data_IF_998780941266
#
_entry.id   IF_998780941266
#
_cell.length_a   1.000
_cell.length_b   1.000
_cell.length_c   1.000
_cell.angle_alpha   90.00
_cell.angle_beta   90.00
_cell.angle_gamma   90.00
#
_symmetry.space_group_name_H-M   'P 1'
#
loop_
_entity.id
_entity.type
_entity.pdbx_description
1 polymer ?
#
# COMPACT_ATOMS: atom_id res chain seq x y z
N UNK A 1 2.44 -8.21 19.65
CA UNK A 1 1.34 -7.21 19.02
C UNK A 1 -0.15 -8.07 18.40
N UNK A 2 -1.17 -7.72 18.95
CA UNK A 2 -1.94 -8.71 18.50
C UNK A 2 -2.17 -7.93 16.69
N UNK A 3 -3.03 -9.61 15.83
CA UNK A 3 -3.25 -8.09 14.25
C UNK A 3 -4.31 -7.14 14.52
N UNK A 4 -5.51 -7.43 15.55
CA UNK A 4 -5.94 -6.02 15.47
C UNK A 4 -5.64 -5.17 15.59
N UNK A 5 -4.71 -4.91 16.90
CA UNK A 5 -4.03 -3.70 17.12
C UNK A 5 -2.69 -3.16 16.56
N UNK A 6 -2.40 -3.94 15.48
CA UNK A 6 -1.69 -4.09 14.11
C UNK A 6 -2.34 -2.98 13.30
N UNK A 7 -3.26 -3.14 12.40
CA UNK A 7 -4.43 -2.47 12.12
C UNK A 7 -4.53 -1.27 12.10
N UNK A 8 -4.57 -0.74 13.42
CA UNK A 8 -5.01 0.22 13.75
C UNK A 8 -3.42 1.20 13.87
N UNK A 9 -2.10 0.83 13.79
CA UNK A 9 -1.31 1.51 13.67
C UNK A 9 -0.53 2.39 12.28
N UNK A 10 -1.05 1.67 11.26
CA UNK A 10 -1.03 2.24 9.73
C UNK A 10 -1.92 2.82 8.85
N UNK A 11 -1.56 3.78 8.37
CA UNK A 11 -2.62 4.58 7.40
C UNK A 11 -3.56 2.94 6.56
N UNK A 12 -2.77 2.36 6.07
CA UNK A 12 -3.43 1.25 4.99
C UNK A 12 -4.36 0.53 6.15
N UNK A 13 -3.60 -0.34 7.15
CA UNK A 13 -4.58 -0.87 8.38
C UNK A 13 -5.93 -0.13 8.49
N UNK A 14 -5.82 1.48 8.62
CA UNK A 14 -6.63 1.98 8.90
C UNK A 14 -7.99 1.95 8.05
N UNK A 15 -7.49 2.64 6.98
CA UNK A 15 -7.94 2.60 5.08
C UNK A 15 -9.30 1.61 4.87
N UNK A 16 -8.16 0.35 5.45
CA UNK A 16 -9.13 -1.15 5.11
C UNK A 16 -9.85 -1.15 6.38
N UNK A 17 -10.27 -0.70 7.51
CA UNK A 17 -11.01 -1.08 8.18
C UNK A 17 -12.10 0.13 8.03
N UNK A 18 -11.71 0.86 7.16
CA UNK A 18 -12.97 2.24 7.13
C UNK A 18 -13.80 1.59 5.69
N UNK A 19 -13.08 1.70 4.62
CA UNK A 19 -13.38 0.62 3.88
C UNK A 19 -14.77 -0.29 3.75
N UNK A 20 -14.13 -1.40 5.00
CA UNK A 20 -14.66 -2.28 5.40
C UNK A 20 -16.63 -1.97 5.66
N UNK A 21 -16.15 -1.30 6.83
CA UNK A 21 -17.17 -0.16 7.17
C UNK A 21 -18.18 0.39 6.47
N UNK A 22 -17.76 0.83 5.02
CA UNK A 22 -18.45 1.55 4.26
C UNK A 22 -19.05 0.66 3.69
N UNK A 23 -18.15 -0.35 2.85
CA UNK A 23 -18.79 -1.94 2.14
C UNK A 23 -20.22 -2.44 2.76
N UNK A 24 -19.59 -2.81 4.21
CA UNK A 24 -21.05 -3.25 5.06
C UNK A 24 -21.71 -2.67 4.95
N UNK A 25 -22.16 -1.15 5.39
CA UNK A 25 -23.00 -0.08 5.30
C UNK A 25 -24.18 -0.62 3.53
N UNK A 26 -22.62 -0.55 2.95
CA UNK A 26 -23.59 -0.18 0.95
C UNK A 26 -24.19 -1.80 1.32
N UNK A 27 -23.76 -2.73 1.33
CA UNK A 27 -24.16 -4.21 1.52
C UNK A 27 -25.85 -4.14 2.12
N UNK A 28 -26.05 -3.39 3.39
CA UNK A 28 -27.08 -3.24 3.81
C UNK A 28 -28.02 -2.41 3.38
N UNK A 29 -27.95 -1.98 2.53
CA UNK A 29 -28.46 -0.97 1.83
C UNK A 29 -29.08 0.31 2.29
N UNK A 30 -28.24 0.97 3.25
CA UNK A 30 -28.26 2.21 4.06
C UNK A 30 -27.15 2.99 3.76
N UNK A 31 -26.33 3.08 2.88
CA UNK A 31 -25.52 3.82 2.10
C UNK A 31 -26.10 4.91 1.06
N UNK A 32 -27.14 4.99 0.75
CA UNK A 32 -28.31 6.10 0.60
C UNK A 32 -28.94 6.83 1.02
N UNK A 33 -28.95 6.19 2.12
CA UNK A 33 -29.62 7.24 3.45
C UNK A 33 -28.95 8.86 3.66
N UNK A 34 -29.83 9.89 4.53
CA UNK A 34 -29.27 10.53 4.93
C UNK A 34 -28.46 10.74 5.91
N UNK A 35 -27.13 10.59 6.75
CA UNK A 35 -26.40 10.61 7.43
C UNK A 35 -25.60 8.98 7.41
N UNK A 36 -25.89 8.42 6.24
CA UNK A 36 -25.01 7.27 6.11
C UNK A 36 -23.29 7.29 6.52
N UNK A 37 -22.87 6.03 6.59
CA UNK A 37 -21.18 6.39 7.02
C UNK A 37 -20.98 7.05 5.83
N UNK A 38 -20.88 6.54 4.50
CA UNK A 38 -20.28 7.17 3.65
C UNK A 38 -20.65 8.63 3.17
N UNK A 39 -21.88 9.16 3.64
CA UNK A 39 -21.91 10.94 3.74
C UNK A 39 -21.05 11.60 4.78
N UNK A 40 -21.23 11.34 6.09
CA UNK A 40 -19.96 11.25 6.88
C UNK A 40 -18.86 11.65 6.27
N UNK A 41 -18.23 10.65 6.37
CA UNK A 41 -16.77 10.41 6.10
C UNK A 41 -16.77 11.25 4.86
N UNK A 42 -17.29 11.23 3.81
CA UNK A 42 -17.11 12.60 2.75
C UNK A 42 -16.75 13.74 3.23
N UNK A 43 -18.02 14.19 3.85
CA UNK A 43 -17.96 15.67 4.77
C UNK A 43 -16.49 15.81 5.60
N UNK A 44 -16.33 14.89 6.00
CA UNK A 44 -15.59 15.24 7.01
C UNK A 44 -13.89 14.70 7.01
N UNK A 45 -13.86 13.83 5.67
CA UNK A 45 -12.85 14.22 5.02
C UNK A 45 -12.11 15.00 4.05
N UNK A 46 -13.00 15.55 3.51
CA UNK A 46 -12.91 16.78 2.83
C UNK A 46 -12.78 18.06 3.13
N UNK A 47 -13.01 17.70 4.62
CA UNK A 47 -12.29 19.32 5.89
C UNK A 47 -10.77 18.99 6.14
N UNK A 48 -10.54 18.10 6.32
CA UNK A 48 -9.64 17.20 6.77
C UNK A 48 -8.43 17.14 5.82
N UNK A 49 -8.61 16.98 4.55
CA UNK A 49 -7.88 17.16 3.54
C UNK A 49 -6.86 18.76 3.35
N UNK A 50 -5.35 18.15 3.55
CA UNK A 50 -4.34 19.19 3.65
C UNK A 50 -4.55 20.02 2.59
N UNK A 51 -5.41 19.78 1.05
CA UNK A 51 -5.08 20.75 0.25
C UNK A 51 -6.45 21.68 0.10
N UNK A 52 -7.51 21.75 1.04
CA UNK A 52 -8.80 22.29 1.23
C UNK A 52 -8.62 23.95 1.58
N UNK A 53 -8.18 24.78 1.07
CA UNK A 53 -9.12 26.41 1.19
C UNK A 53 -9.29 26.45 -0.66
N UNK A 54 -9.06 25.75 -1.42
CA UNK A 54 -8.99 26.12 -3.27
C UNK A 54 -9.80 25.56 -4.33
N UNK A 55 -10.41 24.11 -3.46
CA UNK A 55 -10.87 23.23 -4.22
C UNK A 55 -12.19 22.52 -4.60
N UNK A 56 -13.30 23.84 -5.22
CA UNK A 56 -14.53 22.85 -6.06
C UNK A 56 -15.51 21.90 -5.24
N UNK A 57 -15.67 21.81 -3.97
CA UNK A 57 -17.37 21.25 -3.86
C UNK A 57 -18.81 22.26 -4.05
N UNK A 58 -18.65 22.36 -4.97
CA UNK A 58 -19.87 23.13 -5.10
C UNK A 58 -20.92 21.90 -5.64
N UNK A 59 -21.79 22.25 -4.19
CA UNK A 59 -23.34 21.55 -4.22
C UNK A 59 -23.94 22.24 -4.92
N UNK A 60 -24.40 22.46 -6.43
CA UNK A 60 -25.37 23.23 -6.81
C UNK A 60 -27.01 23.05 -6.47
N UNK A 61 -27.11 23.84 -5.52
CA UNK A 61 -28.98 23.82 -5.05
C UNK A 61 -29.39 25.33 -6.44
N UNK A 62 -30.74 25.17 -6.54
CA UNK A 62 -30.95 25.59 -7.45
C UNK A 62 -31.36 26.88 -6.35
N UNK A 63 -30.11 28.29 -6.96
CA UNK A 63 -30.46 29.59 -5.85
C UNK A 63 -28.59 29.97 -5.85
N UNK A 64 -28.80 31.48 -5.68
CA UNK A 64 -27.55 32.37 -5.29
C UNK A 64 -26.29 31.96 -4.46
N UNK A 65 -26.76 30.75 -3.27
CA UNK A 65 -26.61 30.78 -1.68
C UNK A 65 -25.26 29.75 -1.91
N UNK A 66 -23.97 30.53 -1.89
CA UNK A 66 -22.91 29.63 -1.53
C UNK A 66 -23.24 28.15 -0.61
N UNK A 67 -23.33 27.16 -1.22
CA UNK A 67 -23.57 25.91 -0.58
C UNK A 67 -22.73 25.75 0.76
N UNK A 68 -23.92 25.53 1.79
CA UNK A 68 -23.07 25.13 3.34
C UNK A 68 -22.61 23.52 3.79
N UNK A 69 -21.54 23.64 3.51
CA UNK A 69 -20.54 22.37 3.78
C UNK A 69 -21.30 21.90 5.09
N UNK A 70 -21.95 20.64 5.93
CA UNK A 70 -22.70 20.47 7.04
C UNK A 70 -21.20 20.20 7.76
N UNK A 71 -21.50 20.41 8.87
CA UNK A 71 -20.27 20.62 10.14
C UNK A 71 -20.53 19.72 10.69
N UNK A 72 -19.73 18.06 9.77
CA UNK A 72 -19.63 17.22 10.29
C UNK A 72 -17.63 16.91 10.84
N UNK A 73 -17.51 16.23 12.06
CA UNK A 73 -16.85 16.40 12.57
C UNK A 73 -16.02 14.77 12.82
N UNK A 74 -15.10 14.56 13.07
CA UNK A 74 -14.65 12.93 13.14
C UNK A 74 -15.42 12.11 14.24
N UNK A 75 -15.75 13.10 15.54
CA UNK A 75 -16.56 12.13 16.52
C UNK A 75 -18.23 12.08 15.89
N UNK A 76 -18.63 12.45 14.73
CA UNK A 76 -19.75 12.12 14.25
C UNK A 76 -19.64 10.70 13.04
N UNK A 77 -19.12 10.82 12.77
CA UNK A 77 -18.44 9.68 11.57
C UNK A 77 -17.86 8.55 12.67
N UNK A 78 -17.23 8.56 13.64
CA UNK A 78 -17.08 7.74 14.79
C UNK A 78 -18.50 7.05 15.57
N UNK A 79 -19.18 8.12 15.98
CA UNK A 79 -20.43 7.62 16.36
C UNK A 79 -21.45 6.81 15.83
N UNK A 80 -21.35 7.10 14.18
CA UNK A 80 -22.29 6.95 12.89
C UNK A 80 -21.58 5.41 13.13
N UNK A 81 -20.24 5.11 13.21
CA UNK A 81 -19.09 3.88 13.08
C UNK A 81 -19.97 3.09 14.12
N UNK A 82 -20.14 3.59 15.10
CA UNK A 82 -20.49 2.41 16.00
C UNK A 82 -21.74 1.52 16.04
N UNK A 83 -22.44 2.18 14.72
CA UNK A 83 -24.08 1.48 14.63
C UNK A 83 -24.13 0.94 13.43
N UNK A 84 -22.81 1.29 12.74
CA UNK A 84 -22.83 -0.01 11.19
C UNK A 84 -22.75 -0.92 10.93
N UNK A 85 -24.07 -1.98 10.98
CA UNK A 85 -23.80 -3.64 10.55
C UNK A 85 -22.44 -3.91 9.80
N UNK A 86 -21.78 -4.55 10.35
CA UNK A 86 -20.92 -5.41 9.77
C UNK A 86 -21.15 -6.40 9.03
N UNK A 87 -20.83 -6.37 7.74
CA UNK A 87 -21.15 -7.48 6.45
C UNK A 87 -20.18 -8.88 7.35
N UNK A 88 -20.94 -10.31 6.84
CA UNK A 88 -19.96 -11.38 6.81
C UNK A 88 -18.62 -11.33 6.15
N UNK A 89 -17.16 -11.46 6.95
CA UNK A 89 -16.35 -11.52 6.50
C UNK A 89 -16.18 -12.51 5.29
N UNK A 90 -15.92 -11.86 4.23
CA UNK A 90 -16.10 -12.99 2.52
C UNK A 90 -14.54 -12.41 1.99
N UNK A 91 -14.13 -13.24 1.25
CA UNK A 91 -12.71 -13.29 0.85
C UNK A 91 -12.78 -12.45 -0.36
N UNK A 92 -14.00 -12.07 -0.95
CA UNK A 92 -14.25 -11.53 -2.01
C UNK A 92 -14.45 -9.97 -1.71
N UNK A 93 -14.87 -9.73 -0.51
CA UNK A 93 -15.26 -8.37 -0.16
C UNK A 93 -14.22 -7.80 0.90
N UNK A 94 -13.03 -8.93 1.68
CA UNK A 94 -11.57 -7.98 1.87
C UNK A 94 -10.77 -7.94 0.75
N UNK A 95 -10.92 -8.62 -0.26
CA UNK A 95 -10.20 -8.08 -1.51
C UNK A 95 -10.22 -7.09 -1.93
N UNK A 96 -11.87 -6.67 -2.28
CA UNK A 96 -11.95 -4.97 -2.78
C UNK A 96 -11.68 -4.25 -1.49
N UNK A 97 -11.86 -4.43 -0.65
CA UNK A 97 -11.55 -3.62 0.42
C UNK A 97 -10.01 -3.40 0.15
N UNK A 98 -9.25 -4.17 0.15
CA UNK A 98 -8.01 -4.55 0.08
C UNK A 98 -7.34 -3.30 -1.37
N UNK A 99 -7.84 -3.89 -2.36
CA UNK A 99 -7.58 -3.18 -3.71
C UNK A 99 -8.23 -1.52 -3.47
N UNK A 100 -8.61 -0.98 -2.82
CA UNK A 100 -9.11 0.44 -2.79
C UNK A 100 -7.87 0.69 -1.45
N UNK A 101 -7.77 -0.25 -0.46
CA UNK A 101 -6.70 0.47 0.80
C UNK A 101 -5.49 0.53 -0.45
N UNK A 102 -4.93 -0.09 -1.16
CA UNK A 102 -3.89 -0.12 -2.21
C UNK A 102 -3.97 0.77 -2.94
N UNK A 103 -4.77 1.05 -3.86
CA UNK A 103 -5.16 1.84 -4.70
C UNK A 103 -4.41 3.49 -4.33
N UNK A 104 -5.02 3.67 -3.26
CA UNK A 104 -5.26 5.06 -2.69
C UNK A 104 -3.63 5.24 -2.24
N UNK A 105 -2.59 4.55 -2.49
CA UNK A 105 -1.68 4.35 -1.60
C UNK A 105 -0.69 5.64 -2.29
N UNK A 106 -0.70 6.36 -1.89
CA UNK A 106 0.21 7.93 -2.95
C UNK A 106 1.25 8.25 -2.28
N UNK A 107 2.54 7.98 -1.70
CA UNK A 107 3.43 8.21 -0.78
C UNK A 107 4.17 9.63 -1.01
N UNK A 108 4.10 10.15 -2.39
CA UNK A 108 4.13 11.14 -2.96
C UNK A 108 3.70 12.69 -2.80
N UNK A 109 2.67 12.64 -1.96
CA UNK A 109 1.64 12.86 -1.66
C UNK A 109 1.34 13.81 -0.02
N UNK A 110 0.53 14.60 0.24
CA UNK A 110 0.14 14.98 1.42
C UNK A 110 -1.09 13.45 1.57
N UNK A 111 -0.87 12.57 2.88
CA UNK A 111 -1.91 11.69 3.42
C UNK A 111 -3.76 12.03 2.72
N UNK A 112 -4.39 11.27 2.41
CA UNK A 112 -5.81 11.78 1.63
C UNK A 112 -6.31 12.08 3.35
N UNK A 113 -7.64 12.85 2.94
CA UNK A 113 -8.42 13.62 3.40
C UNK A 113 -9.26 12.02 4.52
N UNK A 114 -9.34 11.16 3.78
CA UNK A 114 -9.95 9.79 4.79
C UNK A 114 -8.91 9.48 5.27
N UNK A 115 -7.91 9.56 5.17
CA UNK A 115 -6.49 8.51 6.23
C UNK A 115 -6.35 9.70 7.14
N UNK A 116 -6.66 11.01 7.32
CA UNK A 116 -5.76 12.02 8.12
C UNK A 116 -7.42 11.95 9.29
N UNK A 117 -8.77 11.60 8.34
CA UNK A 117 -10.01 11.23 9.30
C UNK A 117 -9.80 10.02 10.43
N UNK A 118 -9.28 8.64 9.41
CA UNK A 118 -9.16 7.58 10.09
C UNK A 118 -8.16 7.86 11.29
N UNK A 119 -6.57 8.36 10.85
CA UNK A 119 -5.90 8.45 12.10
C UNK A 119 -6.12 9.32 13.40
N UNK A 120 -7.92 10.30 13.56
CA UNK A 120 -8.15 10.93 15.05
C UNK A 120 -7.95 9.75 15.74
N UNK A 121 -7.94 10.34 16.88
CA UNK A 121 -8.35 9.47 18.24
C UNK A 121 -9.82 8.94 18.61
N UNK A 122 -10.94 9.63 17.74
CA UNK A 122 -12.39 9.11 17.54
C UNK A 122 -12.42 7.70 16.85
N UNK A 123 -11.49 8.29 16.03
CA UNK A 123 -12.16 7.30 14.67
C UNK A 123 -11.26 5.74 14.49
N UNK A 124 -10.01 5.89 15.54
CA UNK A 124 -8.80 4.72 16.17
C UNK A 124 -10.30 3.87 17.17
N UNK A 125 -10.86 4.88 18.10
CA UNK A 125 -11.44 4.20 19.00
C UNK A 125 -12.94 3.24 17.95
N UNK A 126 -13.34 3.73 17.41
CA UNK A 126 -14.53 3.31 16.67
C UNK A 126 -14.11 1.99 15.32
N UNK A 127 -12.62 2.45 14.52
CA UNK A 127 -12.24 1.30 14.18
C UNK A 127 -11.84 -0.43 15.02
N UNK A 128 -11.67 0.03 16.15
CA UNK A 128 -11.61 -0.79 16.87
C UNK A 128 -12.03 -2.46 16.60
N UNK A 129 -13.49 -2.45 16.69
CA UNK A 129 -14.45 -2.86 15.93
C UNK A 129 -14.51 -4.10 14.85
N UNK A 130 -14.15 -3.11 14.29
CA UNK A 130 -14.06 -3.42 12.75
C UNK A 130 -12.66 -4.58 12.75
N UNK A 131 -11.50 -4.01 13.40
CA UNK A 131 -10.23 -5.04 13.70
C UNK A 131 -10.76 -5.85 14.23
N UNK A 132 -11.66 -6.16 15.16
CA UNK A 132 -12.34 -7.14 15.80
C UNK A 132 -12.38 -8.43 15.22
N UNK A 133 -13.36 -7.62 14.50
CA UNK A 133 -14.75 -8.36 13.24
C UNK A 133 -13.42 -9.26 12.35
N UNK A 134 -12.86 -8.02 11.63
CA UNK A 134 -12.05 -9.00 10.79
C UNK A 134 -10.96 -9.61 10.94
N UNK A 135 -10.58 -9.34 11.99
CA UNK A 135 -9.51 -10.17 12.72
C UNK A 135 -9.84 -11.71 13.24
N UNK A 136 -11.01 -12.08 14.12
CA UNK A 136 -11.93 -12.94 13.62
C UNK A 136 -12.14 -14.08 13.12
N UNK A 137 -11.90 -13.71 11.62
CA UNK A 137 -12.26 -14.32 10.41
C UNK A 137 -11.21 -15.08 10.08
N UNK A 138 -11.52 -16.57 9.63
CA UNK A 138 -10.12 -17.22 9.04
C UNK A 138 -10.11 -16.83 7.85
N UNK A 139 -10.09 -15.84 6.62
CA UNK A 139 -9.79 -15.22 5.83
C UNK A 139 -8.83 -14.18 5.56
N UNK A 140 -8.27 -14.00 7.22
CA UNK A 140 -7.27 -13.18 7.51
C UNK A 140 -6.18 -14.44 7.71
N UNK A 141 -6.66 -15.23 8.32
CA UNK A 141 -5.06 -16.26 8.93
C UNK A 141 -3.92 -16.10 7.42
N UNK A 142 -4.14 -15.78 5.93
CA UNK A 142 -2.82 -15.36 5.01
C UNK A 142 -2.10 -14.28 5.61
N UNK A 143 -2.41 -13.24 6.34
CA UNK A 143 -1.80 -11.83 6.22
C UNK A 143 -0.68 -11.85 6.58
N UNK A 144 -0.49 -12.79 7.91
CA UNK A 144 0.59 -12.63 8.30
C UNK A 144 1.56 -13.99 8.09
N UNK A 145 1.52 -15.26 7.00
CA UNK A 145 2.40 -16.29 6.44
C UNK A 145 3.58 -15.84 6.08
N UNK A 146 4.42 -16.48 6.32
CA UNK A 146 5.42 -16.68 5.24
C UNK A 146 5.14 -16.53 3.79
N UNK A 147 6.12 -16.14 2.89
CA UNK A 147 5.70 -16.53 1.28
C UNK A 147 4.96 -18.05 1.20
N UNK A 148 4.25 -18.12 0.21
CA UNK A 148 3.60 -19.62 -0.41
C UNK A 148 4.66 -19.79 -1.52
N UNK A 149 5.53 -20.34 -1.20
CA UNK A 149 6.45 -21.52 -1.94
C UNK A 149 5.51 -22.03 -3.35
N UNK A 150 4.40 -22.40 -3.17
CA UNK A 150 3.97 -23.15 -4.55
C UNK A 150 2.83 -22.59 -5.20
N UNK A 151 2.47 -21.44 -5.13
CA UNK A 151 1.88 -20.49 -5.45
C UNK A 151 2.35 -19.06 -5.89
N UNK A 152 3.92 -19.10 -6.53
CA UNK A 152 3.89 -17.86 -6.83
C UNK A 152 3.84 -17.62 -8.40
N UNK A 153 3.34 -16.48 -8.84
CA UNK A 153 3.33 -15.75 -10.18
C UNK A 153 3.51 -14.13 -10.47
N UNK A 154 4.82 -14.32 -11.40
CA UNK A 154 4.96 -12.81 -11.88
C UNK A 154 3.91 -12.22 -12.36
N UNK A 155 3.36 -11.12 -12.77
CA UNK A 155 3.02 -10.22 -13.42
C UNK A 155 3.32 -9.54 -14.28
N UNK A 156 3.08 -9.43 -15.67
CA UNK A 156 3.73 -8.24 -16.56
C UNK A 156 2.60 -7.43 -17.04
N UNK A 157 2.88 -6.18 -16.85
CA UNK A 157 1.73 -5.26 -17.27
C UNK A 157 2.49 -5.04 -19.00
N UNK A 158 1.35 -4.32 -19.62
CA UNK A 158 1.66 -4.05 -21.08
C UNK A 158 2.52 -3.17 -21.46
N UNK A 159 3.87 -3.39 -22.06
CA UNK A 159 4.96 -2.75 -22.20
C UNK A 159 6.29 -3.27 -21.46
N UNK A 160 6.00 -3.90 -20.09
CA UNK A 160 7.14 -4.49 -19.45
C UNK A 160 7.55 -5.91 -19.71
N UNK A 161 9.11 -6.15 -19.85
CA UNK A 161 9.78 -7.41 -20.03
C UNK A 161 9.76 -7.69 -18.87
N UNK A 162 8.91 -8.80 -18.64
CA UNK A 162 9.02 -9.55 -17.01
C UNK A 162 9.94 -10.71 -17.17
N UNK A 163 10.93 -10.34 -17.62
CA UNK A 163 12.08 -11.22 -17.53
C UNK A 163 13.33 -11.58 -16.43
N UNK A 164 13.15 -13.00 -16.46
CA UNK A 164 14.43 -12.75 -14.79
C UNK A 164 15.59 -12.21 -15.37
N UNK A 165 16.41 -11.58 -14.69
CA UNK A 165 17.35 -11.35 -15.77
C UNK A 165 18.44 -12.16 -15.37
N UNK A 166 19.84 -12.62 -16.08
CA UNK A 166 20.31 -13.79 -15.91
C UNK A 166 21.63 -13.68 -14.70
N UNK A 167 21.34 -12.20 -14.39
CA UNK A 167 22.18 -12.01 -12.89
C UNK A 167 21.48 -10.64 -12.33
N UNK A 168 20.94 -10.89 -11.34
CA UNK A 168 20.15 -10.07 -10.76
C UNK A 168 20.83 -9.05 -10.12
N UNK A 169 22.18 -9.44 -9.38
CA UNK A 169 22.87 -8.51 -8.73
C UNK A 169 23.24 -7.36 -9.64
N UNK A 170 23.92 -7.78 -10.81
CA UNK A 170 24.51 -6.22 -11.56
C UNK A 170 23.17 -6.14 -11.41
N UNK A 171 22.13 -6.36 -12.08
CA UNK A 171 20.24 -5.30 -12.03
C UNK A 171 20.42 -4.37 -10.51
N UNK A 172 20.85 -4.83 -9.78
CA UNK A 172 20.61 -4.50 -8.83
C UNK A 172 22.09 -3.14 -8.02
N UNK A 173 23.01 -3.84 -8.30
CA UNK A 173 24.39 -2.61 -8.71
C UNK A 173 24.28 -2.06 -9.26
N UNK A 174 23.70 -1.76 -10.72
CA UNK A 174 23.40 -0.50 -11.16
C UNK A 174 22.31 0.67 -10.65
N UNK A 175 21.22 -0.44 -10.36
CA UNK A 175 20.56 0.73 -9.32
C UNK A 175 20.72 1.32 -8.30
N UNK A 176 21.62 0.73 -7.46
CA UNK A 176 22.19 1.67 -6.39
C UNK A 176 23.24 2.68 -6.86
N UNK A 177 23.82 2.14 -8.27
CA UNK A 177 24.54 3.44 -8.79
C UNK A 177 24.05 4.69 -9.01
N UNK A 178 22.81 4.38 -9.74
CA UNK A 178 21.68 5.13 -9.98
C UNK A 178 21.07 5.88 -8.87
N UNK A 179 20.82 5.04 -7.51
CA UNK A 179 20.37 5.81 -6.46
C UNK A 179 21.25 6.90 -5.82
N UNK A 180 22.46 6.77 -5.80
CA UNK A 180 23.72 7.05 -5.72
C UNK A 180 24.13 8.59 -6.03
N UNK A 181 23.82 8.33 -7.26
CA UNK A 181 23.67 9.75 -8.00
C UNK A 181 22.58 9.94 -8.02
N UNK A 182 21.75 10.28 -7.89
CA UNK A 182 20.32 10.71 -7.55
C UNK A 182 20.71 11.65 -6.48
N UNK A 183 20.64 10.70 -5.25
CA UNK A 183 20.80 11.61 -4.23
C UNK A 183 22.55 12.86 -4.08
N UNK A 184 22.92 12.54 -4.96
CA UNK A 184 24.31 13.66 -5.40
C UNK A 184 23.64 14.78 -5.85
N UNK A 185 22.89 14.16 -6.71
CA UNK A 185 22.12 15.52 -7.39
C UNK A 185 21.34 16.26 -6.80
N UNK A 186 20.62 15.33 -5.99
CA UNK A 186 19.47 15.97 -5.38
C UNK A 186 19.61 17.27 -4.22
N UNK A 187 21.12 16.40 -3.50
CA UNK A 187 21.73 17.25 -2.36
C UNK A 187 22.29 18.55 -2.98
N UNK A 188 22.45 18.59 -4.16
CA UNK A 188 23.36 19.52 -4.83
C UNK A 188 22.53 20.83 -5.47
N UNK A 189 21.20 19.97 -5.94
CA UNK A 189 19.74 21.11 -6.77
C UNK A 189 18.76 21.54 -6.48
N UNK A 190 18.48 20.69 -5.42
CA UNK A 190 17.09 20.51 -4.90
C UNK A 190 17.23 21.31 -3.59
N UNK A 191 15.69 21.94 -3.37
CA UNK A 191 15.65 22.79 -2.25
C UNK A 191 15.71 21.99 -1.35
N UNK A 192 16.35 22.85 -0.15
CA UNK A 192 16.32 22.52 1.23
C UNK A 192 15.20 22.00 1.98
N UNK A 193 14.49 23.43 1.88
CA UNK A 193 13.03 23.10 2.29
C UNK A 193 11.95 21.75 2.07
N UNK A 194 11.80 21.02 3.35
CA UNK A 194 11.20 20.06 3.03
C UNK A 194 9.60 20.12 2.47
N UNK A 195 9.33 21.12 2.73
CA UNK A 195 7.73 22.07 1.74
C UNK A 195 7.73 22.22 0.78
N UNK A 196 9.17 22.47 -0.01
CA UNK A 196 8.72 22.69 -1.37
C UNK A 196 8.66 21.82 -2.53
N UNK A 197 7.62 22.59 -3.38
CA UNK A 197 7.28 21.78 -4.55
C UNK A 197 7.95 21.04 -5.29
N UNK A 198 8.84 19.84 -4.68
CA UNK A 198 9.41 18.61 -5.54
C UNK A 198 8.93 17.16 -5.46
N UNK A 199 9.10 16.20 -6.00
CA UNK A 199 8.80 15.18 -6.26
C UNK A 199 9.62 14.46 -6.88
N UNK A 200 10.22 12.71 -7.06
CA UNK A 200 11.01 12.32 -8.29
C UNK A 200 10.30 10.80 -8.41
N UNK A 201 11.63 10.16 -7.45
CA UNK A 201 11.58 8.38 -7.04
C UNK A 201 10.95 8.75 -5.82
N UNK A 202 9.72 8.13 -5.07
CA UNK A 202 9.10 8.13 -3.70
C UNK A 202 9.11 6.64 -3.18
N UNK A 203 9.39 5.92 -4.45
CA UNK A 203 9.20 4.61 -3.58
C UNK A 203 10.81 3.93 -2.61
N UNK A 204 11.01 2.56 -1.94
CA UNK A 204 11.91 1.83 -1.32
C UNK A 204 12.12 0.70 -1.88
N UNK A 205 11.37 0.19 -3.23
CA UNK A 205 11.46 -0.99 -3.79
C UNK A 205 12.46 -1.20 -4.37
N UNK A 206 13.09 -2.54 -4.57
CA UNK A 206 13.96 -3.33 -4.77
C UNK A 206 13.53 -3.04 -6.90
N UNK A 207 14.46 -2.58 -7.57
CA UNK A 207 14.20 -2.07 -9.31
C UNK A 207 14.94 -3.06 -10.30
N UNK A 208 14.25 -3.63 -11.02
CA UNK A 208 14.80 -4.34 -12.21
C UNK A 208 14.85 -5.51 -12.08
N UNK A 209 14.45 -6.13 -10.90
CA UNK A 209 14.07 -7.56 -10.38
C UNK A 209 12.79 -8.04 -10.58
N UNK A 210 12.90 -9.38 -10.58
CA UNK A 210 11.56 -9.97 -10.61
C UNK A 210 10.71 -9.78 -9.38
N UNK A 211 9.38 -9.60 -9.29
CA UNK A 211 8.47 -9.85 -7.99
C UNK A 211 7.41 -10.92 -8.76
N UNK A 212 6.68 -11.66 -7.29
CA UNK A 212 5.89 -12.46 -7.22
C UNK A 212 5.14 -12.62 -6.44
N UNK A 213 3.89 -12.61 -6.44
CA UNK A 213 2.90 -12.84 -5.40
C UNK A 213 1.74 -14.49 -5.48
N UNK A 214 1.43 -14.59 -4.61
CA UNK A 214 0.31 -15.79 -4.09
C UNK A 214 -0.36 -15.47 -5.06
N UNK A 215 -1.12 -16.76 -5.49
CA UNK A 215 -2.57 -16.98 -6.29
C UNK A 215 -3.72 -16.61 -5.12
N UNK A 216 -4.60 -15.82 -5.46
CA UNK A 216 -5.53 -15.70 -4.42
C UNK A 216 -6.55 -16.59 -5.27
N UNK A 217 -7.57 -17.16 -3.94
CA UNK A 217 -8.76 -17.87 -4.13
C UNK A 217 -8.42 -18.81 -4.95
N UNK A 218 -7.56 -19.59 -5.34
CA UNK A 218 -7.19 -20.80 -6.47
C UNK A 218 -7.87 -19.60 -8.12
N UNK A 219 -7.38 -18.89 -8.10
CA UNK A 219 -8.41 -17.99 -9.07
C UNK A 219 -7.34 -16.98 -10.40
N UNK A 220 -6.84 -16.30 -9.25
CA UNK A 220 -6.12 -14.61 -9.75
C UNK A 220 -4.85 -14.64 -8.81
N UNK A 221 -3.75 -14.03 -9.73
CA UNK A 221 -2.31 -13.97 -8.82
C UNK A 221 -2.98 -12.33 -7.88
N UNK A 222 -2.24 -12.45 -6.47
CA UNK A 222 -2.38 -11.00 -6.30
C UNK A 222 -1.97 -9.84 -6.61
N UNK A 223 -1.19 -10.19 -7.46
CA UNK A 223 -0.17 -8.78 -7.84
C UNK A 223 -1.29 -8.10 -9.15
N UNK A 224 -2.33 -8.82 -9.33
CA UNK A 224 -3.23 -8.27 -10.81
C UNK A 224 -4.00 -7.08 -9.57
N UNK A 225 -4.32 -7.23 -8.49
CA UNK A 225 -5.02 -6.24 -7.68
C UNK A 225 -4.57 -5.58 -7.03
N UNK A 226 -3.10 -6.21 -6.24
CA UNK A 226 -2.50 -5.35 -5.47
C UNK A 226 -1.55 -4.48 -5.76
N UNK A 227 -1.62 -3.47 -6.47
CA UNK A 227 -0.77 -2.63 -6.77
C UNK A 227 -0.60 -1.54 -6.05
N UNK A 228 -0.10 -0.61 -5.43
CA UNK A 228 -0.09 0.66 -5.03
C UNK A 228 0.08 1.81 -6.41
N UNK A 229 -0.92 2.76 -6.64
CA UNK A 229 -0.73 4.34 -7.47
C UNK A 229 -0.66 3.56 -9.17
N UNK A 230 -1.39 2.46 -9.08
CA UNK A 230 -1.69 1.84 -10.65
C UNK A 230 -1.90 2.53 -11.50
N UNK A 231 -1.25 2.32 -12.92
CA UNK A 231 -1.77 3.48 -14.07
C UNK A 231 -2.85 3.03 -14.52
N UNK A 232 -3.89 2.35 -14.20
CA UNK A 232 -4.77 1.77 -14.79
C UNK A 232 -5.05 0.75 -15.70
N UNK A 233 -4.13 -0.03 -15.83
CA UNK A 233 -3.78 -1.22 -16.31
C UNK A 233 -4.87 -2.15 -16.45
N UNK A 234 -5.93 -2.43 -17.47
CA UNK A 234 -6.49 -3.56 -18.11
C UNK A 234 -6.04 -4.23 -18.46
N UNK A 235 -5.10 -4.88 -19.29
CA UNK A 235 -4.73 -5.69 -19.62
C UNK A 235 -3.17 -6.36 -19.26
N UNK A 236 -3.07 -7.67 -18.52
CA UNK A 236 -2.05 -8.27 -17.92
C UNK A 236 -1.40 -9.75 -18.73
N UNK A 237 -0.35 -10.16 -18.59
CA UNK A 237 0.27 -11.55 -18.69
C UNK A 237 0.71 -12.45 -16.99
N UNK A 238 0.33 -13.08 -16.96
CA UNK A 238 0.92 -13.72 -15.33
C UNK A 238 1.57 -15.12 -15.94
N UNK A 239 2.63 -15.12 -15.53
CA UNK A 239 3.64 -16.25 -15.57
C UNK A 239 3.92 -16.97 -14.23
N UNK A 240 3.55 -18.51 -14.27
CA UNK A 240 3.95 -18.81 -12.84
C UNK A 240 5.32 -19.47 -12.50
N UNK A 241 6.08 -19.00 -11.43
CA UNK A 241 7.30 -18.42 -11.06
C UNK A 241 7.54 -20.39 -10.21
N UNK A 242 8.54 -21.34 -10.37
CA UNK A 242 9.08 -22.12 -9.78
C UNK A 242 10.20 -21.50 -8.68
N UNK A 243 10.01 -21.68 -8.09
CA UNK A 243 11.04 -22.02 -6.36
C UNK A 243 11.88 -23.13 -6.17
N UNK A 244 13.07 -23.21 -6.71
CA UNK A 244 13.81 -24.32 -5.96
C UNK A 244 14.10 -24.22 -4.59
N UNK A 245 14.01 -25.06 -3.98
CA UNK A 245 14.01 -25.79 -2.43
C UNK A 245 15.41 -24.81 -2.14
N UNK A 246 15.68 -24.39 -0.81
CA UNK A 246 16.79 -23.95 -0.22
C UNK A 246 17.56 -22.35 -0.25
N UNK A 247 15.97 -21.77 -0.64
CA UNK A 247 16.51 -20.48 -1.28
C UNK A 247 16.32 -19.41 -0.02
N UNK A 248 16.92 -18.49 0.60
CA UNK A 248 17.13 -18.23 1.88
C UNK A 248 15.91 -16.75 2.08
N UNK A 249 15.40 -16.32 2.06
CA UNK A 249 13.92 -15.51 1.71
C UNK A 249 13.61 -14.84 3.24
N UNK A 250 14.42 -13.45 2.94
CA UNK A 250 14.07 -12.58 4.34
C UNK A 250 12.69 -12.04 4.38
N UNK A 251 12.20 -12.28 5.45
CA UNK A 251 10.22 -12.05 6.06
C UNK A 251 10.31 -10.43 6.65
N UNK A 252 9.54 -9.88 5.76
CA UNK A 252 9.72 -8.66 6.62
C UNK A 252 8.35 -8.68 7.47
N UNK A 253 8.29 -9.28 8.50
CA UNK A 253 7.42 -9.40 9.58
C UNK A 253 6.47 -8.67 10.28
N UNK A 254 7.67 -7.57 10.22
CA UNK A 254 7.27 -6.61 10.69
C UNK A 254 7.61 -5.03 10.68
N UNK A 255 7.57 -3.89 11.32
CA UNK A 255 8.09 -2.76 11.11
C UNK A 255 9.63 -2.77 11.58
N UNK A 256 9.61 -3.76 12.30
CA UNK A 256 11.13 -3.75 13.15
C UNK A 256 12.03 -4.57 12.09
N UNK A 257 11.46 -5.93 11.89
CA UNK A 257 12.13 -6.25 10.43
C UNK A 257 12.20 -5.43 9.47
N UNK A 258 11.85 -4.41 9.13
CA UNK A 258 12.22 -3.47 7.89
C UNK A 258 12.99 -1.95 8.62
N UNK A 259 13.32 -2.14 10.25
CA UNK A 259 14.08 -0.93 10.93
C UNK A 259 15.54 -1.61 10.58
N UNK A 260 15.74 -3.34 10.92
CA UNK A 260 16.35 -4.15 10.48
C UNK A 260 17.46 -3.92 9.75
N UNK A 261 16.44 -4.06 8.36
CA UNK A 261 17.16 -4.19 7.46
C UNK A 261 17.53 -2.47 7.00
N UNK A 262 16.90 -1.99 7.11
CA UNK A 262 17.55 -0.48 7.56
C UNK A 262 18.57 -0.36 7.71
N UNK A 263 19.27 -0.54 9.40
CA UNK A 263 20.12 -0.63 9.97
C UNK A 263 21.37 -1.66 9.34
N UNK A 264 21.28 -2.53 9.38
CA UNK A 264 22.08 -3.48 8.75
C UNK A 264 22.77 -3.22 6.99
N UNK A 265 22.04 -2.95 6.16
CA UNK A 265 22.30 -2.56 4.97
C UNK A 265 21.52 -1.02 4.44
N UNK A 266 22.35 -0.32 5.29
CA UNK A 266 21.68 1.23 4.82
C UNK A 266 22.28 2.34 3.62
N UNK A 267 21.45 2.31 2.79
CA UNK A 267 21.56 3.35 1.42
C UNK A 267 21.12 4.40 1.87
N UNK A 268 21.64 5.74 2.29
CA UNK A 268 21.38 7.22 2.09
C UNK A 268 20.88 7.62 1.24
N UNK A 269 19.52 8.27 1.21
CA UNK A 269 18.50 8.44 0.14
C UNK A 269 18.07 9.97 0.96
N UNK A 270 18.36 10.73 1.62
CA UNK A 270 18.06 11.93 2.82
C UNK A 270 17.76 12.76 1.52
N UNK A 271 18.27 13.48 0.64
CA UNK A 271 18.02 14.51 -0.18
C UNK A 271 17.07 14.08 -1.28
N UNK A 272 17.09 12.51 -1.60
CA UNK A 272 16.24 12.22 -2.66
C UNK A 272 14.89 12.16 -2.40
N UNK A 273 14.34 11.45 -1.16
CA UNK A 273 13.29 11.31 -0.39
C UNK A 273 12.32 12.63 0.24
N UNK A 274 13.45 13.61 0.37
CA UNK A 274 13.30 14.91 1.28
C UNK A 274 11.67 15.31 1.71
N UNK A 275 11.42 15.83 -0.19
CA UNK A 275 10.41 16.22 0.07
C UNK A 275 9.02 15.21 0.15
N UNK A 276 8.86 14.27 -0.81
CA UNK A 276 8.02 13.01 -0.91
C UNK A 276 7.53 12.55 0.51
N UNK A 277 8.70 12.01 1.19
CA UNK A 277 8.46 11.31 2.56
C UNK A 277 8.14 12.43 3.66
N UNK A 278 8.91 13.48 3.43
CA UNK A 278 8.06 14.82 4.53
C UNK A 278 6.55 15.31 4.08
N UNK A 279 5.97 14.77 3.24
CA UNK A 279 4.53 15.40 2.44
C UNK A 279 3.34 14.27 3.23
N UNK A 280 4.16 12.89 3.40
CA UNK A 280 3.09 12.10 3.37
C UNK A 280 3.79 11.24 4.79
N UNK A 281 4.82 11.47 5.62
CA UNK A 281 4.87 11.39 7.05
C UNK A 281 5.08 12.27 7.77
N UNK A 282 5.33 13.85 7.09
CA UNK A 282 5.50 15.04 8.34
C UNK A 282 6.79 14.95 8.98
N UNK A 283 7.27 14.22 8.73
CA UNK A 283 9.39 13.90 9.60
C UNK A 283 10.03 14.61 8.71
N UNK A 284 10.82 15.64 9.50
CA UNK A 284 11.73 16.12 8.96
C UNK A 284 12.85 15.71 9.19
N UNK A 285 14.48 14.94 8.42
CA UNK A 285 15.10 13.81 9.45
C UNK A 285 16.09 13.49 8.02
N UNK A 286 17.37 12.41 8.79
CA UNK A 286 17.72 11.90 7.52
C UNK A 286 17.04 10.50 7.32
N UNK A 287 17.01 10.59 6.22
CA UNK A 287 16.22 8.85 5.60
C UNK A 287 17.13 8.05 4.62
N UNK A 288 16.98 6.71 5.16
CA UNK A 288 17.35 5.55 4.56
C UNK A 288 16.32 4.85 3.77
N UNK A 289 17.14 4.04 2.53
CA UNK A 289 16.31 2.66 2.20
C UNK A 289 17.22 1.48 2.56
N UNK A 290 16.82 0.24 2.34
CA UNK A 290 17.86 -0.40 2.00
C UNK A 290 18.35 -1.03 0.91
N UNK A 291 19.93 -0.91 1.12
CA UNK A 291 20.98 -1.58 -0.29
C UNK A 291 20.47 -2.63 -1.07
N UNK A 292 19.69 -2.59 -1.64
CA UNK A 292 19.26 -3.80 -2.43
C UNK A 292 20.47 -5.10 -2.64
N UNK A 293 21.44 -4.37 -3.25
CA UNK A 293 22.41 -4.75 -3.76
C UNK A 293 23.63 -5.28 -2.87
N UNK A 294 23.33 -5.20 -1.76
CA UNK A 294 23.91 -5.33 -0.75
C UNK A 294 23.16 -6.89 0.17
N UNK A 295 21.63 -6.29 0.25
CA UNK A 295 21.04 -7.57 1.07
C UNK A 295 20.90 -8.46 -0.66
N UNK A 296 21.11 -8.48 -1.32
CA UNK A 296 20.72 -10.05 -2.55
C UNK A 296 22.52 -10.73 -2.42
N UNK A 297 23.41 -10.01 -1.39
CA UNK A 297 24.64 -11.50 -1.27
C UNK A 297 24.37 -12.09 0.11
N UNK A 298 23.37 -11.69 0.86
CA UNK A 298 23.40 -12.78 2.19
C UNK A 298 21.65 -13.07 1.58
N UNK A 299 20.86 -13.07 0.78
CA UNK A 299 19.41 -13.25 0.83
C UNK A 299 19.17 -13.49 -0.58
N UNK A 300 18.31 -14.51 -1.20
CA UNK A 300 17.83 -14.80 -2.73
C UNK A 300 16.63 -14.29 -2.50
N UNK A 301 16.03 -13.73 -1.72
CA UNK A 301 14.62 -12.51 -1.87
C UNK A 301 14.49 -12.25 -0.17
N UNK A 302 13.12 -11.07 -0.57
CA UNK A 302 12.62 -10.45 -0.01
C UNK A 302 11.06 -10.45 0.00
N UNK A 303 10.40 -10.62 1.50
CA UNK A 303 9.05 -11.04 1.02
C UNK A 303 8.49 -10.16 1.95
N UNK A 304 7.04 -9.24 1.93
CA UNK A 304 6.34 -8.31 2.76
C UNK A 304 4.97 -9.11 2.59
N UNK A 305 4.45 -9.47 3.84
CA UNK A 305 3.65 -10.25 4.17
C UNK A 305 2.53 -8.70 4.20
N UNK A 306 0.78 -9.36 4.17
CA UNK A 306 -0.32 -8.14 4.07
C UNK A 306 -0.20 -7.34 5.31
N UNK A 307 0.10 -7.99 6.39
CA UNK A 307 0.36 -7.47 7.88
C UNK A 307 0.90 -6.35 8.00
N UNK A 308 2.19 -6.24 7.68
CA UNK A 308 2.97 -5.65 7.83
C UNK A 308 3.16 -4.80 6.75
N UNK A 309 2.38 -5.14 5.51
CA UNK A 309 2.03 -3.82 4.77
C UNK A 309 0.88 -3.01 5.26
N UNK A 310 -0.46 -3.49 6.01
CA UNK A 310 -1.47 -2.46 6.81
C UNK A 310 -0.68 -2.15 7.74
N UNK A 311 0.14 -2.32 8.25
CA UNK A 311 0.74 -1.71 10.00
C UNK A 311 1.70 -0.95 9.31
N UNK A 312 2.57 -0.96 8.80
CA UNK A 312 3.69 0.14 8.40
C UNK A 312 3.61 0.99 7.15
N UNK A 313 2.95 0.46 5.98
CA UNK A 313 3.61 1.34 4.88
C UNK A 313 3.07 2.87 4.88
N UNK A 314 3.87 3.38 3.96
CA UNK A 314 3.55 5.14 4.16
C UNK A 314 3.64 5.68 5.70
N UNK A 315 4.63 5.06 7.04
CA UNK A 315 5.15 5.40 7.98
C UNK A 315 6.07 5.57 8.13
N UNK A 316 6.59 6.71 8.49
CA UNK A 316 8.15 6.93 9.19
C UNK A 316 8.52 5.94 10.30
N UNK A 317 9.21 4.99 9.85
CA UNK A 317 9.94 3.57 10.55
C UNK A 317 11.15 4.16 10.63
N UNK A 318 11.53 4.26 12.31
CA UNK A 318 12.93 4.37 12.97
C UNK A 318 13.66 3.47 12.37
N UNK A 319 14.86 3.60 11.87
CA UNK A 319 15.99 3.10 12.22
C UNK A 319 17.12 3.41 13.32
N UNK A 320 17.41 3.93 13.62
CA UNK A 320 18.03 4.60 14.48
C UNK A 320 17.28 5.77 15.13
N UNK A 321 17.81 6.64 16.14
CA UNK A 321 17.55 7.94 16.98
C UNK A 321 17.33 9.06 15.73
N UNK A 322 17.72 9.38 14.70
CA UNK A 322 18.47 10.47 14.18
C UNK A 322 17.66 9.97 12.32
N UNK A 323 17.81 8.37 11.75
CA UNK A 323 17.02 8.10 10.94
C UNK A 323 16.09 7.55 10.47
N UNK A 324 14.88 7.43 9.81
CA UNK A 324 13.94 6.71 9.53
C UNK A 324 13.99 6.32 7.86
N UNK A 325 13.08 5.13 7.59
CA UNK A 325 12.77 4.64 6.04
C UNK A 325 11.22 4.38 6.04
N UNK A 326 10.88 4.66 5.06
CA UNK A 326 9.28 4.68 4.67
C UNK A 326 9.09 3.27 3.79
N UNK A 327 8.26 2.23 4.11
CA UNK A 327 7.99 0.93 3.29
C UNK A 327 7.06 1.60 1.99
N UNK A 328 7.97 1.91 1.07
CA UNK A 328 6.58 2.64 -0.04
C UNK A 328 7.15 2.47 -1.52
N UNK A 329 5.87 1.84 -2.19
CA UNK A 329 5.90 1.05 -3.84
C UNK A 329 5.80 -0.16 -3.87
N UNK A 330 5.75 -0.42 -2.57
CA UNK A 330 5.72 -2.59 -2.17
C UNK A 330 4.40 -2.87 -1.88
N UNK A 331 3.72 -3.23 -2.92
CA UNK A 331 1.98 -4.35 -3.09
C UNK A 331 2.37 -4.98 -1.86
N UNK A 332 1.46 -5.74 -0.96
CA UNK A 332 1.04 -6.21 0.03
C UNK A 332 1.16 -7.55 -0.49
N UNK A 333 1.77 -8.61 -0.07
CA UNK A 333 2.11 -10.13 -0.18
C UNK A 333 3.40 -10.14 -1.31
N UNK A 334 3.96 -9.27 -1.98
CA UNK A 334 5.09 -8.96 -2.95
C UNK A 334 6.29 -9.73 -2.47
N UNK A 335 6.87 -10.88 -3.18
CA UNK A 335 8.26 -10.73 -2.68
C UNK A 335 9.23 -10.10 -4.07
N UNK A 336 10.12 -9.72 -3.69
CA UNK A 336 11.41 -9.65 -5.15
C UNK A 336 12.25 -10.51 -4.66
N UNK A 337 13.08 -10.93 -6.23
CA UNK A 337 13.85 -11.81 -6.56
C UNK A 337 15.47 -11.56 -6.32
N UNK A 338 16.75 -11.92 -5.93
CA UNK A 338 17.52 -11.52 -6.05
C UNK A 338 18.15 -12.55 -6.67
N UNK A 339 17.86 -13.83 -7.22
CA UNK A 339 18.66 -15.26 -7.12
C UNK A 339 18.13 -15.19 -9.12
N UNK A 340 19.35 -16.14 -9.73
CA UNK A 340 18.91 -16.35 -11.41
C UNK A 340 18.22 -17.82 -11.02
N UNK A 341 18.10 -18.32 -10.00
CA UNK A 341 17.69 -19.74 -9.36
C UNK A 341 16.29 -19.77 -9.52
N UNK A 342 15.40 -18.95 -9.82
CA UNK A 342 14.12 -18.94 -10.00
C UNK A 342 13.56 -19.06 -11.27
N UNK A 343 12.44 -19.93 -12.16
CA UNK A 343 12.18 -19.39 -13.43
C UNK A 343 10.81 -19.47 -13.62
N UNK A 344 10.50 -18.99 -14.77
CA UNK A 344 9.48 -19.24 -15.56
C UNK A 344 9.02 -20.98 -15.71
N UNK A 345 7.70 -20.90 -15.56
CA UNK A 345 6.97 -22.27 -15.84
C UNK A 345 5.74 -22.21 -16.30
N UNK A 346 5.19 -22.79 -17.48
CA UNK A 346 4.24 -23.13 -18.18
C UNK A 346 4.33 -21.77 -19.17
N UNK A 347 2.93 -21.87 -19.51
CA UNK A 347 2.69 -21.13 -20.53
C UNK A 347 2.33 -19.39 -19.83
N UNK A 348 2.33 -18.10 -20.57
CA UNK A 348 1.89 -17.27 -20.17
C UNK A 348 0.55 -17.42 -20.10
N UNK A 349 -0.56 -16.42 -18.81
CA UNK A 349 -1.86 -16.76 -18.99
C UNK A 349 -2.13 -15.62 -19.25
N UNK A 350 -2.83 -15.06 -20.35
CA UNK A 350 -3.69 -13.21 -20.55
C UNK A 350 -4.95 -13.24 -19.39
N UNK A 351 -4.55 -11.65 -19.31
CA UNK A 351 -5.92 -11.21 -18.45
C UNK A 351 -6.31 -10.27 -19.12
N UNK A 352 -7.73 -9.43 -18.71
CA UNK A 352 -8.57 -8.89 -19.00
C UNK A 352 -9.03 -8.04 -18.19
N UNK A 353 -9.18 -6.94 -17.63
CA UNK A 353 -10.09 -6.19 -16.42
C UNK A 353 -11.31 -5.69 -16.63
N UNK A 354 -12.36 -6.69 -16.85
CA UNK A 354 -14.20 -6.05 -16.60
C UNK A 354 -14.68 -5.49 -15.61
N UNK A 355 -15.86 -4.89 -16.07
CA UNK A 355 -16.53 -4.12 -15.11
C UNK A 355 -17.72 -5.19 -14.91
N UNK A 356 -18.46 -5.09 -14.18
CA UNK A 356 -19.34 -5.80 -13.84
C UNK A 356 -20.05 -4.89 -13.01
N UNK A 357 -21.51 -5.39 -12.62
CA UNK A 357 -22.33 -4.59 -11.06
C UNK A 357 -21.98 -4.84 -10.12
N UNK A 358 -21.19 -5.79 -9.98
CA UNK A 358 -20.13 -6.34 -8.72
C UNK A 358 -18.79 -5.90 -8.31
N UNK A 359 -18.48 -4.88 -9.43
CA UNK A 359 -17.21 -4.50 -9.33
C UNK A 359 -16.45 -4.96 -10.30
N UNK A 360 -15.21 -4.53 -10.59
CA UNK A 360 -14.19 -4.88 -11.50
C UNK A 360 -13.92 -6.21 -11.11
N UNK A 361 -13.22 -7.22 -12.20
CA UNK A 361 -12.77 -8.52 -12.44
C UNK A 361 -11.62 -8.58 -13.57
N UNK A 362 -10.67 -9.71 -13.09
CA UNK A 362 -9.92 -9.49 -13.81
C UNK A 362 -10.07 -11.38 -14.42
N UNK A 363 -10.52 -11.43 -15.99
CA UNK A 363 -10.61 -12.74 -16.31
C UNK A 363 -9.90 -13.04 -17.24
N UNK A 364 -9.38 -14.33 -17.49
CA UNK A 364 -8.86 -14.75 -18.44
C UNK A 364 -9.08 -14.33 -19.70
N UNK A 365 -7.99 -13.65 -20.40
CA UNK A 365 -8.18 -13.46 -21.62
C UNK A 365 -8.64 -15.21 -23.14
#
# INVERSE_FOLDING_TARGET
MTLPSSLLQGPRGRRLLLEYALESERIAGLDEVDGSLAELEFFASYRLEPRNGTGALRVVGPGDSKPKIPAITPAHVAERLETVPLADVTPRLLLTCLVNTVETATYWQEPDGTDVLAATKAMRDGLRRVAEHLTASEHTAWWNTTIDESTQWTVQWDNEPGTIPPDPLIVLKAARAHAVKEERLAARERPTNPTASWSGEWWSTPRGVPASTRELFATTPAGLWLVEDSMGWETAETLRLNIPEGLQIYEIDSAEAWAELCRCFPLNQTAQKRHDWYRTTGRNGKWVTPDWAEIAQHYDAVHLPVATYLAAAGTAIPADADTASVIAGWGPDTTYWFTPRINHIGSPVGWVLKEHDTGENWERA
#
